data_IF_981130336356
#
_entry.id   IF_981130336356
#
_cell.length_a   1.000
_cell.length_b   1.000
_cell.length_c   1.000
_cell.angle_alpha   90.00
_cell.angle_beta   90.00
_cell.angle_gamma   90.00
#
_symmetry.space_group_name_H-M   'P 1'
#
loop_
_entity.id
_entity.type
_entity.pdbx_description
1 polymer ?
#
# COMPACT_ATOMS: atom_id res chain seq x y z
N UNK A 1 64.05 41.94 23.01
CA UNK A 1 64.10 39.96 22.85
C UNK A 1 62.84 39.34 23.16
N UNK A 2 61.93 39.49 22.34
CA UNK A 2 60.38 38.59 22.82
C UNK A 2 59.86 38.55 21.80
N UNK A 3 59.77 38.83 20.50
CA UNK A 3 59.47 38.16 19.23
C UNK A 3 59.53 37.50 18.22
N UNK A 4 59.93 36.33 19.06
CA UNK A 4 60.54 35.20 18.25
C UNK A 4 59.41 33.91 18.48
N UNK A 5 58.99 33.90 19.31
CA UNK A 5 57.76 32.63 19.56
C UNK A 5 56.81 32.45 19.01
N UNK A 6 56.10 33.22 17.74
CA UNK A 6 54.99 33.28 17.54
C UNK A 6 55.14 32.64 16.44
N UNK A 7 56.20 32.28 15.40
CA UNK A 7 56.13 31.94 13.99
C UNK A 7 56.29 30.06 14.36
N UNK A 8 56.58 29.43 15.33
CA UNK A 8 56.74 27.90 15.12
C UNK A 8 55.03 27.65 15.36
N UNK A 9 54.09 28.67 15.99
CA UNK A 9 52.47 27.69 15.86
C UNK A 9 51.93 27.81 14.61
N UNK A 10 52.05 28.78 13.54
CA UNK A 10 51.82 28.76 12.54
C UNK A 10 51.84 27.34 11.13
N UNK A 11 53.22 26.79 11.88
CA UNK A 11 53.85 25.73 10.49
C UNK A 11 53.19 24.40 11.39
N UNK A 12 52.63 24.31 12.15
CA UNK A 12 51.58 23.06 12.77
C UNK A 12 50.54 23.06 12.42
N UNK A 13 50.02 23.90 12.21
CA UNK A 13 48.47 24.49 11.84
C UNK A 13 48.05 24.31 10.09
N UNK A 14 48.93 23.89 9.65
CA UNK A 14 48.77 23.77 8.17
C UNK A 14 48.40 21.63 7.86
N UNK A 15 48.86 21.35 8.74
CA UNK A 15 48.90 19.73 8.18
C UNK A 15 47.70 19.43 8.84
N UNK A 16 46.59 19.80 9.57
CA UNK A 16 45.31 18.97 9.51
C UNK A 16 43.51 19.87 9.31
N UNK A 17 43.72 20.17 8.03
CA UNK A 17 42.50 21.20 7.82
C UNK A 17 42.05 20.24 6.58
N UNK A 18 42.75 19.22 6.00
CA UNK A 18 42.22 18.64 4.61
C UNK A 18 41.70 16.70 4.91
N UNK A 19 41.87 16.62 6.31
CA UNK A 19 41.12 15.13 6.09
C UNK A 19 39.75 15.52 6.12
N UNK A 20 39.16 15.81 5.18
CA UNK A 20 37.38 15.97 4.29
C UNK A 20 37.27 14.85 3.80
N UNK A 21 37.20 13.51 4.05
CA UNK A 21 36.51 12.72 3.38
C UNK A 21 35.43 13.56 3.05
N UNK A 22 35.42 13.35 1.12
CA UNK A 22 34.11 13.87 0.51
C UNK A 22 33.82 12.73 0.56
N UNK A 23 32.42 12.28 1.36
CA UNK A 23 31.95 11.09 1.16
C UNK A 23 30.51 11.85 0.76
N UNK A 24 30.77 11.87 -0.90
CA UNK A 24 29.57 12.63 -1.30
C UNK A 24 28.68 11.24 -1.72
N UNK A 25 28.18 11.20 -0.52
CA UNK A 25 26.83 10.64 -0.65
C UNK A 25 25.78 11.62 -1.03
N UNK A 26 25.96 11.30 -2.49
CA UNK A 26 24.60 12.06 -3.62
C UNK A 26 23.64 11.27 -3.09
N UNK A 27 22.41 12.42 -1.72
CA UNK A 27 21.39 11.65 -1.65
C UNK A 27 20.74 11.99 -3.15
N UNK A 28 20.81 10.42 -3.72
CA UNK A 28 19.37 10.25 -4.83
C UNK A 28 18.25 10.91 -4.23
N UNK A 29 17.33 11.70 -4.97
CA UNK A 29 16.53 12.35 -5.03
C UNK A 29 15.36 10.67 -5.13
N UNK A 30 15.12 10.75 -4.12
CA UNK A 30 14.07 9.27 -3.85
C UNK A 30 14.08 8.61 -2.09
N UNK A 31 12.96 8.17 -1.65
CA UNK A 31 13.33 7.37 -0.54
C UNK A 31 14.13 6.02 -0.31
N UNK A 32 15.07 6.23 -0.22
CA UNK A 32 16.45 5.27 -0.33
C UNK A 32 16.75 4.89 1.47
N UNK A 33 15.32 4.68 2.26
CA UNK A 33 15.69 4.21 3.17
C UNK A 33 16.53 2.64 3.76
N UNK A 34 17.08 2.34 2.27
CA UNK A 34 17.56 1.12 2.38
C UNK A 34 19.22 1.13 2.06
N UNK A 35 19.33 2.29 2.08
CA UNK A 35 20.98 3.12 1.54
C UNK A 35 21.64 1.82 0.81
N UNK A 36 20.59 1.77 -0.41
CA UNK A 36 21.47 0.77 -1.59
C UNK A 36 21.52 -0.54 -1.18
N UNK A 37 21.04 -1.25 -0.71
CA UNK A 37 20.95 -2.55 0.27
C UNK A 37 19.56 -3.63 -0.49
N UNK A 38 18.92 -2.71 -0.83
CA UNK A 38 16.97 -3.63 -1.35
C UNK A 38 17.43 -2.70 -2.78
N UNK A 39 16.88 -3.35 -3.74
CA UNK A 39 16.20 -3.65 -4.94
C UNK A 39 14.72 -2.97 -4.95
N UNK A 40 15.08 -2.03 -5.77
CA UNK A 40 13.64 -2.08 -6.48
C UNK A 40 12.64 -2.36 -6.51
N UNK A 41 11.47 -2.55 -6.21
CA UNK A 41 10.48 -3.33 -6.58
C UNK A 41 9.89 -2.99 -8.35
N UNK A 42 10.28 -2.86 -9.58
CA UNK A 42 9.25 -3.13 -10.49
C UNK A 42 7.86 -2.95 -10.58
N UNK A 43 7.46 -2.27 -11.20
CA UNK A 43 5.80 -1.87 -11.02
C UNK A 43 4.97 -3.22 -11.54
N UNK A 44 5.98 -3.79 -12.79
CA UNK A 44 5.39 -5.37 -12.85
C UNK A 44 5.25 -6.51 -11.92
N UNK A 45 5.46 -5.87 -10.90
CA UNK A 45 5.82 -6.73 -9.48
C UNK A 45 4.37 -6.57 -8.99
N UNK A 46 4.07 -5.71 -8.87
CA UNK A 46 2.79 -5.25 -8.04
C UNK A 46 1.48 -5.74 -8.46
N UNK A 47 1.01 -5.99 -7.53
CA UNK A 47 -0.28 -6.42 -7.48
C UNK A 47 -0.92 -5.42 -7.39
N UNK A 48 -1.77 -4.94 -8.56
CA UNK A 48 -3.31 -4.01 -8.71
C UNK A 48 -4.61 -4.29 -8.16
N UNK A 49 -4.37 -3.18 -6.55
CA UNK A 49 -5.48 -2.81 -6.06
C UNK A 49 -7.07 -2.74 -6.18
N UNK A 50 -7.93 -3.54 -5.74
CA UNK A 50 -9.76 -2.97 -6.22
C UNK A 50 -9.74 -1.96 -5.22
N UNK A 51 -10.42 -0.83 -6.33
CA UNK A 51 -10.96 0.01 -5.26
C UNK A 51 -12.22 -0.62 -4.78
N UNK A 52 -12.83 -0.53 -3.17
CA UNK A 52 -14.16 -0.50 -2.75
C UNK A 52 -14.91 0.40 -2.07
N UNK A 53 -15.78 1.30 -1.84
CA UNK A 53 -16.81 1.42 -1.08
C UNK A 53 -17.27 0.78 0.05
N UNK A 54 -16.75 1.47 1.54
CA UNK A 54 -17.51 0.90 2.53
C UNK A 54 -18.51 1.55 3.25
N UNK A 55 -19.12 1.60 3.80
CA UNK A 55 -20.23 2.20 4.72
C UNK A 55 -20.52 1.77 5.95
N UNK A 56 -21.36 2.42 6.87
CA UNK A 56 -21.39 1.91 8.52
C UNK A 56 -23.02 1.59 8.45
N UNK A 57 -23.78 1.86 7.21
CA UNK A 57 -25.19 1.63 7.43
C UNK A 57 -25.52 0.63 6.38
N UNK A 58 -24.47 -0.41 5.81
CA UNK A 58 -24.83 -1.23 4.81
C UNK A 58 -23.76 -2.16 5.21
N UNK A 59 -23.66 -3.24 4.46
CA UNK A 59 -22.16 -4.06 4.03
C UNK A 59 -22.35 -4.05 2.97
N UNK A 60 -21.14 -4.41 2.50
CA UNK A 60 -20.38 -4.72 1.20
C UNK A 60 -20.25 -6.39 1.54
N UNK A 61 -20.88 -7.51 0.83
CA UNK A 61 -20.24 -8.72 -0.02
C UNK A 61 -19.38 -9.08 -1.31
N UNK A 62 -18.35 -9.88 -1.13
CA UNK A 62 -17.46 -10.09 -1.98
C UNK A 62 -17.53 -11.67 -2.23
N UNK A 63 -18.12 -12.09 -3.64
CA UNK A 63 -17.83 -13.16 -3.61
C UNK A 63 -16.81 -14.18 -4.37
N UNK A 64 -15.58 -14.68 -3.87
CA UNK A 64 -14.31 -15.02 -4.51
C UNK A 64 -14.82 -16.48 -5.29
N UNK A 65 -14.06 -17.04 -6.42
CA UNK A 65 -13.76 -18.04 -7.22
C UNK A 65 -13.58 -19.03 -6.21
N UNK A 66 -13.08 -19.40 -4.90
CA UNK A 66 -13.01 -20.27 -3.60
C UNK A 66 -13.32 -19.77 -2.50
N UNK A 67 -13.02 -20.96 -1.89
CA UNK A 67 -12.92 -20.86 -0.44
C UNK A 67 -11.80 -19.92 0.14
N UNK A 68 -12.68 -19.02 1.11
CA UNK A 68 -11.70 -18.02 1.76
C UNK A 68 -10.80 -18.82 2.79
N UNK A 69 -9.27 -18.79 2.42
CA UNK A 69 -8.96 -19.01 3.98
C UNK A 69 -8.64 -17.94 4.62
N UNK A 70 -8.35 -16.65 4.78
CA UNK A 70 -8.13 -15.80 5.40
C UNK A 70 -8.44 -14.44 4.27
N UNK A 71 -8.80 -13.11 5.86
CA UNK A 71 -8.90 -11.95 5.52
C UNK A 71 -7.86 -10.96 6.30
N UNK A 72 -7.19 -10.43 5.72
CA UNK A 72 -6.50 -9.36 6.61
C UNK A 72 -6.58 -7.79 6.52
N UNK A 73 -6.55 -7.09 7.53
CA UNK A 73 -7.28 -5.71 7.91
C UNK A 73 -6.19 -5.03 8.11
N UNK A 74 -5.86 -3.78 7.12
CA UNK A 74 -5.16 -2.83 7.44
C UNK A 74 -5.34 -1.89 8.65
N UNK A 75 -6.69 -2.00 9.02
CA UNK A 75 -6.59 -1.31 9.88
C UNK A 75 -8.45 -1.94 10.67
N UNK A 76 -8.48 -1.14 12.22
CA UNK A 76 -9.59 -1.26 12.74
C UNK A 76 -10.77 -0.40 12.39
N UNK A 77 -10.76 0.65 11.28
CA UNK A 77 -11.67 1.57 10.69
C UNK A 77 -12.20 0.41 9.71
N UNK A 78 -12.64 -0.61 9.35
CA UNK A 78 -13.35 -2.18 9.05
C UNK A 78 -12.96 -3.36 9.36
N UNK A 79 -14.36 -3.85 9.64
CA UNK A 79 -14.71 -4.70 9.70
C UNK A 79 -14.85 -6.02 8.49
N UNK A 80 -14.16 -7.52 8.48
CA UNK A 80 -14.44 -8.32 7.50
C UNK A 80 -14.27 -9.50 8.11
N UNK A 81 -15.73 -10.31 7.56
CA UNK A 81 -15.43 -12.04 8.34
C UNK A 81 -16.28 -12.54 7.06
N UNK A 82 -15.91 -14.19 6.88
CA UNK A 82 -16.71 -15.17 6.25
C UNK A 82 -18.48 -14.60 6.29
N UNK A 83 -19.13 -15.18 5.16
CA UNK A 83 -20.37 -14.96 5.28
C UNK A 83 -20.48 -16.04 6.46
N UNK A 84 -21.97 -16.46 7.01
CA UNK A 84 -22.08 -17.86 7.55
C UNK A 84 -22.86 -18.91 6.72
N UNK A 85 -22.43 -20.10 6.38
CA UNK A 85 -22.90 -20.76 5.65
C UNK A 85 -22.18 -20.91 4.34
N UNK A 86 -21.45 -19.75 4.31
CA UNK A 86 -20.82 -19.31 2.65
C UNK A 86 -19.15 -19.39 2.94
N UNK A 87 -18.44 -20.15 1.97
CA UNK A 87 -17.01 -20.04 2.91
C UNK A 87 -16.40 -19.11 1.45
N UNK A 88 -16.68 -19.19 0.33
CA UNK A 88 -16.06 -18.37 -0.70
C UNK A 88 -16.96 -16.90 -0.28
N UNK A 89 -17.35 -16.03 0.47
CA UNK A 89 -18.09 -15.11 0.57
C UNK A 89 -17.62 -14.55 1.49
N UNK A 90 -17.05 -12.85 1.70
CA UNK A 90 -16.81 -12.40 3.08
C UNK A 90 -17.97 -10.82 2.95
N UNK A 91 -17.94 -10.68 4.13
CA UNK A 91 -18.67 -9.37 4.82
C UNK A 91 -18.17 -7.84 4.76
N UNK A 92 -17.73 -7.21 4.22
CA UNK A 92 -16.73 -6.13 4.48
C UNK A 92 -17.54 -5.10 4.65
N UNK A 93 -17.50 -4.07 6.38
CA UNK A 93 -18.26 -3.23 6.75
C UNK A 93 -17.70 -1.92 7.42
N UNK A 94 -17.53 -0.67 6.98
CA UNK A 94 -16.93 0.46 8.28
C UNK A 94 -17.66 0.00 9.78
N UNK A 95 -16.51 0.23 10.68
CA UNK A 95 -16.69 0.18 11.88
C UNK A 95 -17.13 1.46 12.54
N UNK A 96 -16.46 2.53 11.66
CA UNK A 96 -16.34 4.09 12.25
C UNK A 96 -17.21 4.62 11.13
N UNK A 97 -18.17 5.45 11.33
CA UNK A 97 -18.79 6.33 10.78
C UNK A 97 -17.78 7.44 9.61
N UNK A 98 -17.80 7.48 8.53
CA UNK A 98 -16.88 8.74 7.87
C UNK A 98 -15.19 9.03 8.20
N UNK A 99 -14.40 7.43 8.89
CA UNK A 99 -13.34 7.39 8.29
C UNK A 99 -12.62 8.56 7.80
N UNK A 100 -11.28 8.95 7.88
CA UNK A 100 -11.04 9.76 6.96
C UNK A 100 -9.49 9.00 6.14
N UNK A 101 -9.49 9.28 4.52
CA UNK A 101 -8.45 8.59 3.97
C UNK A 101 -8.91 7.15 3.36
N UNK A 102 -8.26 6.51 3.36
CA UNK A 102 -8.30 4.59 2.99
C UNK A 102 -7.42 3.79 3.46
N UNK A 103 -8.28 3.10 3.91
CA UNK A 103 -7.37 1.42 4.40
C UNK A 103 -8.03 0.14 3.33
N UNK A 104 -6.79 -0.77 3.52
CA UNK A 104 -6.98 -1.86 2.82
C UNK A 104 -7.05 -3.15 3.16
N UNK A 105 -7.90 -4.16 2.45
CA UNK A 105 -7.63 -5.91 3.41
C UNK A 105 -7.30 -6.28 1.93
N UNK A 106 -6.65 -7.78 2.60
CA UNK A 106 -6.43 -8.68 1.64
C UNK A 106 -7.09 -9.97 1.78
N UNK A 107 -7.16 -10.42 1.16
CA UNK A 107 -7.77 -11.96 0.83
C UNK A 107 -7.43 -12.96 0.34
N UNK A 108 -6.68 -13.95 1.08
CA UNK A 108 -6.62 -15.77 0.11
C UNK A 108 -7.37 -16.50 0.59
N UNK A 109 -7.35 -17.07 -1.01
CA UNK A 109 -8.64 -18.10 -0.82
C UNK A 109 -7.57 -19.89 -0.84
N UNK A 110 -8.21 -20.45 -0.56
CA UNK A 110 -7.84 -22.07 -0.37
C UNK A 110 -6.95 -22.74 -1.45
N UNK A 111 -6.88 -22.13 -2.71
CA UNK A 111 -6.44 -22.27 -4.13
C UNK A 111 -5.65 -21.74 -4.28
N UNK A 112 -4.78 -20.06 -3.27
CA UNK A 112 -4.16 -19.64 -3.29
C UNK A 112 -3.69 -18.24 -4.25
N UNK A 113 -4.99 -18.22 -4.54
CA UNK A 113 -5.51 -17.04 -5.11
C UNK A 113 -5.19 -16.25 -4.29
N UNK A 114 -4.59 -14.67 -4.75
CA UNK A 114 -4.61 -13.28 -3.59
C UNK A 114 -5.52 -12.11 -4.33
N UNK A 115 -6.07 -11.36 -3.39
CA UNK A 115 -6.90 -10.21 -4.69
C UNK A 115 -6.49 -9.33 -3.04
N UNK A 116 -6.01 -7.94 -3.09
CA UNK A 116 -5.97 -6.58 -2.36
C UNK A 116 -6.91 -5.72 -3.00
N UNK A 117 -7.38 -4.94 -1.85
CA UNK A 117 -8.64 -4.07 -1.95
C UNK A 117 -7.64 -2.70 -1.28
N UNK A 118 -8.24 -1.69 -1.67
CA UNK A 118 -8.24 -0.10 -1.39
C UNK A 118 -9.63 0.08 -0.67
N UNK A 119 -9.84 0.03 0.69
CA UNK A 119 -11.33 0.55 1.15
C UNK A 119 -11.87 2.41 2.03
N UNK A 120 -12.22 2.88 1.02
CA UNK A 120 -12.74 4.00 1.91
C UNK A 120 -13.95 4.35 1.87
N UNK A 121 -14.56 5.02 3.19
CA UNK A 121 -15.57 5.49 3.59
C UNK A 121 -16.50 5.81 2.29
N UNK A 122 -17.73 5.29 2.01
CA UNK A 122 -18.60 6.35 1.45
C UNK A 122 -20.25 5.86 1.63
N UNK A 123 -20.97 6.96 2.28
CA UNK A 123 -22.30 7.41 3.21
C UNK A 123 -23.12 6.07 2.32
N UNK A 124 -22.82 5.96 1.05
CA UNK A 124 -23.85 5.37 -0.13
C UNK A 124 -23.29 4.72 -0.95
N UNK A 125 -22.10 3.38 -0.67
CA UNK A 125 -21.72 2.81 -1.73
C UNK A 125 -22.31 2.96 -2.78
N UNK A 126 -21.70 2.39 -4.27
CA UNK A 126 -22.55 2.70 -5.88
C UNK A 126 -22.45 0.83 -5.68
N UNK A 127 -21.62 -0.04 -4.94
CA UNK A 127 -21.73 -1.62 -4.87
C UNK A 127 -21.46 -1.80 -3.83
N UNK A 128 -22.62 -2.86 -3.30
CA UNK A 128 -22.43 -3.61 -2.43
C UNK A 128 -22.34 -5.16 -2.90
N UNK A 129 -22.74 -5.53 -3.48
CA UNK A 129 -22.25 -7.21 -4.14
C UNK A 129 -21.44 -7.13 -5.05
N UNK A 130 -19.88 -7.61 -4.79
CA UNK A 130 -18.62 -7.78 -6.02
C UNK A 130 -18.90 -9.31 -6.25
N UNK A 131 -18.24 -9.70 -7.48
CA UNK A 131 -18.03 -10.99 -7.65
C UNK A 131 -16.01 -10.73 -8.63
N UNK A 132 -15.55 -11.93 -7.60
CA UNK A 132 -14.23 -11.22 -8.34
C UNK A 132 -13.87 -12.70 -9.04
N UNK A 133 -14.58 -13.37 -9.82
CA UNK A 133 -14.48 -14.00 -10.47
C UNK A 133 -14.06 -13.39 -11.96
N UNK A 134 -13.13 -13.78 -12.17
CA UNK A 134 -12.52 -12.94 -13.70
C UNK A 134 -13.42 -14.02 -14.85
N UNK A 135 -14.15 -13.35 -15.59
CA UNK A 135 -14.78 -13.33 -16.58
C UNK A 135 -13.79 -13.48 -17.74
N UNK A 136 -12.37 -13.01 -17.56
CA UNK A 136 -11.56 -12.60 -18.65
C UNK A 136 -10.92 -14.55 -19.14
N UNK A 137 -11.68 -15.31 -19.19
CA UNK A 137 -11.62 -16.26 -20.14
C UNK A 137 -12.54 -16.08 -21.65
N UNK A 138 -13.63 -15.05 -21.35
CA UNK A 138 -14.18 -13.98 -21.96
C UNK A 138 -13.34 -12.43 -22.39
N UNK A 139 -12.78 -12.79 -23.54
CA UNK A 139 -11.76 -11.27 -24.08
C UNK A 139 -13.57 -10.69 -24.76
N UNK A 140 -14.00 -9.44 -24.03
CA UNK A 140 -14.20 -8.11 -24.51
C UNK A 140 -15.14 -7.16 -23.44
N UNK A 141 -13.71 -6.26 -22.80
CA UNK A 141 -13.69 -5.23 -22.31
C UNK A 141 -14.56 -4.08 -22.95
N UNK A 142 -15.13 -4.26 -23.55
CA UNK A 142 -16.07 -3.17 -24.06
C UNK A 142 -17.63 -3.38 -24.25
N UNK A 143 -18.23 -2.89 -23.03
CA UNK A 143 -19.23 -2.21 -22.91
C UNK A 143 -20.29 -2.22 -21.56
N UNK A 144 -20.09 -1.27 -20.56
CA UNK A 144 -20.66 -0.66 -19.46
C UNK A 144 -20.26 0.84 -19.54
N UNK A 145 -20.92 1.45 -20.77
CA UNK A 145 -21.28 2.76 -20.95
C UNK A 145 -22.64 2.87 -20.63
N UNK A 146 -22.93 3.72 -19.48
CA UNK A 146 -24.27 4.03 -19.07
C UNK A 146 -25.11 3.94 -20.20
N UNK A 147 -26.36 2.52 -20.35
CA UNK A 147 -27.68 3.03 -20.82
C UNK A 147 -28.66 1.54 -20.26
N UNK A 148 -29.21 1.70 -19.05
CA UNK A 148 -30.77 1.68 -18.98
C UNK A 148 -31.03 2.04 -17.64
N UNK A 149 -32.31 3.15 -17.99
CA UNK A 149 -33.10 3.27 -18.04
C UNK A 149 -34.19 2.45 -16.44
#
# INVERSE_FOLDING_TARGET
>A
MKQIFVFFALLLGVCAANAQETDTVKYAAGNDLYRGITRKLPYRQMVTPYGVEVTFAKTVHIIFPAAVRYVDLGSNHIIAGKADGAENVIRVKATTEGFPGETNFSVICEDGSFFSFNAKYAREPEMLNIEMKDFLENEDTSDFSHTRM
#
